data_IF_267719806191
#
_entry.id   IF_267719806191
#
_cell.length_a   1.000
_cell.length_b   1.000
_cell.length_c   1.000
_cell.angle_alpha   90.00
_cell.angle_beta   90.00
_cell.angle_gamma   90.00
#
_symmetry.space_group_name_H-M   'P 1'
#
loop_
_entity.id
_entity.type
_entity.pdbx_description
1 polymer ?
#
# COMPACT_ATOMS: atom_id res chain seq x y z
N UNK A 1 6.50 -1.44 -0.10
CA UNK A 1 6.06 -0.20 1.16
C UNK A 1 5.25 1.38 0.09
N UNK A 2 4.24 1.56 0.80
CA UNK A 2 3.37 3.19 0.60
C UNK A 2 3.52 4.07 1.23
N UNK A 3 4.49 5.39 0.85
CA UNK A 3 4.13 6.49 1.90
C UNK A 3 2.95 6.41 2.53
N UNK A 4 2.69 6.90 3.69
CA UNK A 4 1.70 6.94 4.75
C UNK A 4 1.64 8.29 5.04
N UNK A 5 0.62 9.07 4.64
CA UNK A 5 0.03 10.49 5.16
C UNK A 5 0.13 10.68 6.33
N UNK A 6 -0.48 11.66 7.39
CA UNK A 6 -0.70 11.71 8.60
C UNK A 6 -2.03 11.51 8.65
N UNK A 7 -3.24 11.78 7.94
CA UNK A 7 -4.21 11.41 7.98
C UNK A 7 -4.87 9.93 6.74
N UNK A 8 -4.46 9.37 6.76
CA UNK A 8 -4.41 8.14 6.22
C UNK A 8 -4.94 7.16 7.34
N UNK A 9 -6.06 6.37 6.80
CA UNK A 9 -6.60 5.54 7.54
C UNK A 9 -5.59 4.32 8.00
N UNK A 10 -5.52 3.46 8.68
CA UNK A 10 -4.57 2.58 9.57
C UNK A 10 -4.65 1.71 8.12
N UNK A 11 -4.01 1.45 8.06
CA UNK A 11 -3.76 -0.03 6.47
C UNK A 11 -3.61 -1.52 7.41
N UNK A 12 -4.31 -1.46 8.67
CA UNK A 12 -4.15 -2.47 9.36
C UNK A 12 -3.10 -3.24 9.69
N UNK A 13 -3.12 -4.58 9.43
CA UNK A 13 -2.12 -5.89 9.26
C UNK A 13 -0.87 -5.05 8.81
N UNK A 14 -0.71 -4.44 7.61
CA UNK A 14 0.29 -3.77 6.67
C UNK A 14 0.54 -2.19 6.54
N UNK A 15 0.14 -1.91 7.63
CA UNK A 15 0.54 -0.22 7.88
C UNK A 15 2.03 -0.48 8.04
N UNK A 16 2.65 -0.49 7.28
CA UNK A 16 4.24 -0.73 8.27
C UNK A 16 5.42 0.16 8.01
N UNK A 17 4.70 1.57 7.66
CA UNK A 17 5.41 2.93 7.25
C UNK A 17 4.53 4.00 8.19
N UNK A 18 4.71 3.99 9.59
CA UNK A 18 3.62 4.53 10.35
C UNK A 18 4.61 5.93 10.66
N UNK A 19 6.08 5.83 10.55
CA UNK A 19 6.98 6.78 10.90
C UNK A 19 7.15 8.03 9.72
N UNK A 20 6.20 7.56 8.73
CA UNK A 20 6.19 8.81 7.72
C UNK A 20 4.51 9.62 8.13
N UNK A 21 3.92 9.13 9.12
CA UNK A 21 3.25 9.95 9.44
C UNK A 21 3.13 10.98 10.77
N UNK A 22 4.73 10.98 11.11
CA UNK A 22 4.90 11.62 11.56
C UNK A 22 4.48 13.24 11.76
N UNK A 23 4.56 14.28 12.19
CA UNK A 23 5.33 15.51 11.99
C UNK A 23 6.76 15.98 11.37
N UNK A 24 6.73 17.26 10.51
CA UNK A 24 7.63 17.06 9.41
C UNK A 24 7.89 16.47 8.31
N UNK A 25 7.08 15.12 7.88
CA UNK A 25 7.39 14.47 6.62
C UNK A 25 6.34 15.18 6.21
N UNK A 26 6.47 14.98 4.12
CA UNK A 26 5.42 15.78 3.24
C UNK A 26 4.46 14.86 3.02
N UNK A 27 3.32 15.72 2.40
CA UNK A 27 2.12 15.23 1.89
C UNK A 27 2.49 14.31 0.92
N UNK A 28 1.94 13.39 0.22
CA UNK A 28 1.96 12.58 -1.09
C UNK A 28 1.91 13.55 -1.85
N UNK A 29 1.51 14.76 -2.48
CA UNK A 29 1.02 15.69 -3.16
C UNK A 29 2.45 16.36 -3.41
N UNK A 30 2.93 16.91 -1.58
CA UNK A 30 4.23 17.36 -2.02
C UNK A 30 5.41 16.73 -2.41
N UNK A 31 5.17 15.38 -2.45
CA UNK A 31 6.53 14.38 -2.72
C UNK A 31 6.59 14.76 -4.11
N UNK A 32 5.29 14.35 -4.42
CA UNK A 32 5.16 14.15 -6.20
C UNK A 32 5.65 15.55 -6.69
N UNK A 33 4.93 16.75 -6.15
CA UNK A 33 5.21 18.18 -6.58
C UNK A 33 7.00 18.65 -6.37
N UNK A 34 7.39 17.68 -5.66
CA UNK A 34 9.58 18.00 -5.62
C UNK A 34 9.28 16.91 -6.46
N UNK A 35 9.19 16.09 -6.94
CA UNK A 35 9.54 15.26 -7.71
C UNK A 35 9.46 15.39 -9.39
N UNK A 36 8.50 16.19 -9.00
CA UNK A 36 7.92 16.72 -11.02
C UNK A 36 8.96 17.72 -11.25
N UNK A 37 9.26 18.66 -10.38
CA UNK A 37 10.36 19.83 -10.17
C UNK A 37 11.87 19.12 -10.52
N UNK A 38 12.24 18.60 -9.56
CA UNK A 38 13.25 17.98 -9.63
C UNK A 38 13.78 16.73 -10.85
N UNK A 39 12.93 16.02 -11.70
CA UNK A 39 12.68 15.20 -12.44
C UNK A 39 12.34 15.86 -13.71
N UNK A 40 11.46 16.52 -14.28
CA UNK A 40 11.24 17.25 -15.15
C UNK A 40 10.35 16.20 -15.80
N UNK A 41 9.67 14.83 -15.05
CA UNK A 41 8.72 14.29 -15.53
C UNK A 41 7.62 14.41 -14.56
N UNK A 42 6.69 14.29 -15.46
CA UNK A 42 4.87 14.23 -15.02
C UNK A 42 4.62 12.89 -14.11
N UNK A 43 3.69 12.81 -13.30
CA UNK A 43 3.44 12.61 -12.55
C UNK A 43 2.02 11.99 -12.79
N UNK A 44 1.43 12.38 -14.04
CA UNK A 44 -0.36 12.53 -14.33
C UNK A 44 -0.78 10.86 -14.20
N UNK A 45 0.02 9.90 -14.49
CA UNK A 45 -0.83 8.86 -14.44
C UNK A 45 -0.10 8.13 -12.60
N UNK A 46 0.54 8.26 -11.94
CA UNK A 46 0.81 8.08 -10.69
C UNK A 46 -0.53 7.09 -9.65
N UNK A 47 -1.75 7.19 -10.51
CA UNK A 47 -2.80 6.34 -10.07
C UNK A 47 -2.42 5.50 -10.15
N UNK A 48 -2.07 5.10 -11.55
CA UNK A 48 -2.35 3.43 -12.13
C UNK A 48 -1.02 3.04 -11.53
N UNK A 49 0.02 3.40 -11.11
CA UNK A 49 1.14 3.10 -10.55
C UNK A 49 0.75 2.69 -9.15
N UNK A 50 0.19 3.41 -8.21
CA UNK A 50 -0.21 3.07 -7.23
C UNK A 50 -1.57 1.90 -6.96
N UNK A 51 -2.41 1.69 -7.63
CA UNK A 51 -3.13 0.80 -7.95
C UNK A 51 -2.31 -0.61 -8.62
N UNK A 52 -1.60 -0.50 -9.19
CA UNK A 52 -0.70 -1.50 -9.56
C UNK A 52 0.64 -2.18 -8.47
N UNK A 53 0.67 -0.95 -7.76
CA UNK A 53 1.63 -1.70 -5.99
C UNK A 53 0.57 -2.09 -4.92
N UNK A 54 -0.29 -1.62 -5.09
CA UNK A 54 -1.76 -1.95 -4.55
C UNK A 54 -1.64 -3.84 -5.21
N UNK A 55 -2.37 -3.67 -6.33
CA UNK A 55 -2.59 -4.99 -6.85
C UNK A 55 -1.34 -5.93 -6.55
N UNK A 56 0.07 -5.87 -7.44
CA UNK A 56 1.16 -6.56 -6.61
C UNK A 56 1.60 -7.23 -4.91
N UNK A 57 1.32 -6.59 -4.13
CA UNK A 57 0.87 -6.43 -3.03
C UNK A 57 -0.08 -7.36 -2.50
N UNK A 58 -0.95 -7.31 -3.03
CA UNK A 58 -2.25 -8.14 -2.99
C UNK A 58 -2.02 -9.91 -3.35
N UNK A 59 -1.56 -10.11 -4.41
CA UNK A 59 -0.95 -10.93 -4.92
C UNK A 59 0.07 -11.74 -4.40
N UNK A 60 1.42 -11.10 -3.73
CA UNK A 60 2.55 -11.55 -3.02
C UNK A 60 1.64 -12.31 -1.58
N UNK A 61 1.04 -10.97 -1.06
CA UNK A 61 0.58 -11.59 0.15
C UNK A 61 -0.59 -12.74 0.30
N UNK A 62 -1.83 -12.96 -1.01
CA UNK A 62 -2.26 -13.80 -0.77
C UNK A 62 -1.68 -15.31 -0.89
N UNK A 63 -0.85 -15.20 -1.54
CA UNK A 63 0.59 -16.41 -2.05
C UNK A 63 0.88 -16.92 -0.53
N UNK A 64 1.37 -16.18 -0.14
CA UNK A 64 1.82 -16.19 1.57
C UNK A 64 0.72 -16.71 1.95
N UNK A 65 -0.41 -16.76 2.13
CA UNK A 65 -1.54 -16.64 2.77
C UNK A 65 -1.76 -18.18 2.57
N UNK A 66 -1.82 -18.48 1.16
CA UNK A 66 -2.28 -19.68 0.64
C UNK A 66 -1.53 -20.93 0.81
N UNK A 67 -0.41 -20.89 0.91
CA UNK A 67 0.96 -21.72 1.48
C UNK A 67 0.90 -22.02 3.00
N UNK A 68 0.47 -20.91 3.75
CA UNK A 68 0.13 -20.74 5.12
C UNK A 68 -0.65 -21.92 5.45
N UNK A 69 -1.86 -21.77 4.76
CA UNK A 69 -3.28 -22.32 5.45
C UNK A 69 -3.10 -23.99 4.40
N UNK A 70 -2.34 -24.05 3.60
CA UNK A 70 -1.79 -25.50 2.97
C UNK A 70 -0.76 -26.41 3.56
N UNK A 71 -0.94 -25.85 4.99
CA UNK A 71 0.51 -26.56 6.19
C UNK A 71 2.03 -26.08 5.51
N UNK A 72 2.33 -25.52 4.20
CA UNK A 72 3.27 -25.33 3.62
C UNK A 72 4.15 -24.24 4.52
N UNK A 73 3.90 -23.84 5.77
CA UNK A 73 4.86 -22.57 6.26
C UNK A 73 4.42 -22.69 7.57
N UNK A 74 5.47 -22.44 8.41
CA UNK A 74 5.26 -23.09 10.13
C UNK A 74 4.78 -21.30 10.98
N UNK A 75 4.92 -20.27 9.85
CA UNK A 75 5.09 -19.37 9.88
C UNK A 75 3.25 -18.57 10.85
N UNK A 76 3.45 -18.59 12.08
CA UNK A 76 2.06 -17.98 12.40
C UNK A 76 1.49 -16.55 11.71
N UNK A 77 2.28 -15.76 11.74
CA UNK A 77 1.95 -14.47 11.20
C UNK A 77 1.63 -14.40 9.95
N UNK A 78 1.68 -15.25 8.83
CA UNK A 78 1.47 -15.64 7.53
C UNK A 78 0.23 -16.24 7.64
N UNK A 79 -0.29 -16.94 8.55
CA UNK A 79 -2.09 -16.87 8.56
C UNK A 79 -2.81 -15.83 9.07
N UNK A 80 -2.44 -15.05 9.94
CA UNK A 80 -2.95 -13.71 9.88
C UNK A 80 -3.63 -12.94 8.54
N UNK A 81 -3.05 -13.29 7.71
CA UNK A 81 -2.84 -12.54 6.33
C UNK A 81 -4.29 -12.26 5.47
N UNK A 82 -5.00 -13.06 5.67
CA UNK A 82 -6.04 -13.36 4.88
C UNK A 82 -6.83 -12.08 5.08
N UNK A 83 -7.55 -11.64 6.77
CA UNK A 83 -8.64 -10.19 6.72
C UNK A 83 -7.41 -8.65 5.85
N UNK A 84 -6.10 -8.38 6.12
CA UNK A 84 -5.16 -8.35 5.82
C UNK A 84 -5.25 -8.02 3.92
N UNK A 85 -5.31 -9.34 3.45
CA UNK A 85 -5.39 -9.36 1.79
C UNK A 85 -6.58 -8.77 1.38
N UNK A 86 -7.81 -8.55 2.15
CA UNK A 86 -8.89 -8.05 1.98
C UNK A 86 -9.06 -6.31 1.96
N UNK A 87 -8.59 -6.04 2.80
CA UNK A 87 -8.15 -4.45 3.24
C UNK A 87 -7.54 -4.07 1.98
N UNK A 88 -6.19 -4.55 1.74
CA UNK A 88 -5.73 -4.00 0.66
C UNK A 88 -6.16 -4.16 -0.68
N UNK A 89 -7.62 -5.21 -0.84
CA UNK A 89 -7.91 -5.20 -2.10
C UNK A 89 -8.92 -3.97 -2.23
N UNK A 90 -9.57 -3.78 -0.94
CA UNK A 90 -10.48 -2.53 -1.05
C UNK A 90 -9.97 -1.15 -0.88
N UNK A 91 -8.97 -0.84 -0.31
CA UNK A 91 -7.77 0.25 -0.77
C UNK A 91 -7.64 0.57 -2.30
N UNK A 92 -7.02 -0.74 -2.83
CA UNK A 92 -6.98 -0.74 -4.14
C UNK A 92 -7.83 -0.37 -5.32
N UNK A 93 -9.26 -1.02 -4.59
CA UNK A 93 -10.54 -0.57 -5.45
C UNK A 93 -10.88 0.82 -5.37
N UNK A 94 -10.77 2.03 -4.18
CA UNK A 94 -11.28 3.37 -4.06
C UNK A 94 -10.09 4.18 -4.60
N UNK A 95 -8.27 3.47 -4.61
CA UNK A 95 -7.81 4.26 -5.60
C UNK A 95 -8.12 4.04 -7.04
N UNK A 96 -8.71 2.71 -7.72
CA UNK A 96 -8.68 2.98 -9.27
C UNK A 96 -10.02 4.10 -9.40
N UNK A 97 -11.02 3.93 -8.28
CA UNK A 97 -12.46 4.96 -8.53
C UNK A 97 -12.03 6.17 -8.77
N UNK A 98 -10.85 6.56 -7.92
CA UNK A 98 -10.52 7.96 -7.27
C UNK A 98 -10.84 8.30 -6.44
N UNK A 99 -11.82 7.57 -5.09
CA UNK A 99 -12.22 8.05 -3.88
C UNK A 99 -11.07 8.06 -3.03
N UNK A 100 -10.07 7.46 -3.16
CA UNK A 100 -9.01 7.45 -2.12
C UNK A 100 -7.95 9.01 -2.06
#
# INVERSE_FOLDING_TARGET
MMWSEADDPSGGLFDLNRVTRAEGFPTRAALVARYEERSGRTMRDIRWYTALALWKSIVFMEGNYKRATAGLSDDAFMKDFGDGVIDLARRAEEVTRGEA
#
